data_IF_146369620070
#
_entry.id   IF_146369620070
#
_cell.length_a   1.000
_cell.length_b   1.000
_cell.length_c   1.000
_cell.angle_alpha   90.00
_cell.angle_beta   90.00
_cell.angle_gamma   90.00
#
_symmetry.space_group_name_H-M   'P 1'
#
loop_
_entity.id
_entity.type
_entity.pdbx_description
1 polymer ?
#
# COMPACT_ATOMS: atom_id res chain seq x y z
N UNK A 1 -39.13 -10.98 20.20
CA UNK A 1 -38.03 -10.58 19.38
C UNK A 1 -36.74 -10.83 19.49
N UNK A 2 -36.35 -12.21 18.75
CA UNK A 2 -34.62 -12.47 19.05
C UNK A 2 -33.73 -10.74 19.37
N UNK A 3 -33.33 -10.86 20.03
CA UNK A 3 -32.11 -9.74 20.06
C UNK A 3 -31.35 -10.24 18.50
N UNK A 4 -31.06 -8.93 17.44
CA UNK A 4 -30.28 -9.08 17.05
C UNK A 4 -28.71 -8.86 17.47
N UNK A 5 -27.98 -9.88 17.72
CA UNK A 5 -26.83 -9.78 18.53
C UNK A 5 -26.00 -8.68 17.30
N UNK A 6 -25.84 -7.30 18.10
CA UNK A 6 -25.16 -6.19 16.96
C UNK A 6 -23.34 -6.81 16.57
N UNK A 7 -23.47 -7.44 15.66
CA UNK A 7 -21.85 -7.77 15.11
C UNK A 7 -20.96 -6.28 15.42
N UNK A 8 -20.18 -6.94 15.69
CA UNK A 8 -18.83 -5.85 15.68
C UNK A 8 -18.68 -5.74 14.30
N UNK A 9 -18.71 -4.72 13.44
CA UNK A 9 -18.27 -4.27 12.34
C UNK A 9 -16.94 -3.78 12.09
N UNK A 10 -15.86 -4.78 11.25
CA UNK A 10 -14.32 -4.69 11.17
C UNK A 10 -14.52 -3.84 9.31
N UNK A 11 -13.39 -3.23 9.14
CA UNK A 11 -13.15 -2.72 7.93
C UNK A 11 -11.70 -3.39 7.41
N UNK A 12 -12.14 -4.16 6.27
CA UNK A 12 -11.30 -4.50 5.18
C UNK A 12 -10.81 -2.88 4.16
N UNK A 13 -9.61 -3.19 3.81
CA UNK A 13 -9.16 -2.30 2.51
C UNK A 13 -8.43 -3.31 1.86
N UNK A 14 -8.91 -2.88 0.35
CA UNK A 14 -8.12 -3.27 -0.69
C UNK A 14 -7.78 -2.16 -1.75
N UNK A 15 -6.62 -2.25 -2.34
CA UNK A 15 -6.15 -1.61 -3.23
C UNK A 15 -5.85 -2.48 -4.43
N UNK A 16 -6.39 -2.04 -6.18
CA UNK A 16 -6.16 -2.70 -6.98
C UNK A 16 -5.18 -2.70 -7.61
N UNK A 17 -3.68 -1.65 -7.32
CA UNK A 17 -2.91 -1.31 -7.99
C UNK A 17 -3.04 -1.15 -9.61
N UNK A 18 -4.37 -0.41 -9.77
CA UNK A 18 -5.09 -0.62 -11.10
C UNK A 18 -5.85 0.98 -11.32
N UNK A 19 -6.45 1.55 -12.42
CA UNK A 19 -7.48 2.61 -12.40
C UNK A 19 -8.60 1.99 -12.33
N UNK A 20 -8.62 0.76 -12.07
CA UNK A 20 -10.71 0.55 -11.54
C UNK A 20 -10.65 0.79 -10.16
N UNK A 21 -11.85 -0.14 -9.76
CA UNK A 21 -12.01 0.30 -8.23
C UNK A 21 -12.37 -1.57 -8.02
N UNK A 22 -11.47 -1.76 -6.89
CA UNK A 22 -11.25 -3.57 -6.80
C UNK A 22 -12.70 -3.25 -6.18
N UNK A 23 -13.20 -4.79 -6.70
CA UNK A 23 -14.63 -5.51 -6.01
C UNK A 23 -14.36 -6.09 -4.25
N UNK A 24 -15.17 -5.44 -3.43
CA UNK A 24 -14.93 -5.71 -2.23
C UNK A 24 -15.22 -7.23 -1.99
N UNK A 25 -14.65 -8.50 -1.31
CA UNK A 25 -14.55 -10.14 -1.80
C UNK A 25 -16.39 -10.18 -0.87
N UNK A 26 -16.45 -11.19 -1.67
CA UNK A 26 -17.91 -11.87 -1.41
C UNK A 26 -18.05 -12.25 0.12
N UNK A 27 -19.42 -11.35 0.03
CA UNK A 27 -20.71 -11.76 1.33
C UNK A 27 -19.78 -9.94 2.26
N UNK A 28 -19.10 -9.23 1.77
CA UNK A 28 -18.68 -8.09 2.42
C UNK A 28 -19.40 -6.89 1.24
N UNK A 29 -19.81 -5.61 2.19
CA UNK A 29 -20.68 -4.59 1.77
C UNK A 29 -19.61 -3.42 1.43
N UNK A 30 -19.36 -2.78 0.62
CA UNK A 30 -18.76 -1.54 0.17
C UNK A 30 -19.33 -0.56 0.99
N UNK A 31 -18.43 -0.09 1.51
CA UNK A 31 -18.79 1.26 2.48
C UNK A 31 -18.31 2.36 1.48
N UNK A 32 -17.35 2.62 1.05
CA UNK A 32 -16.91 3.64 0.12
C UNK A 32 -16.00 3.14 -0.72
N UNK A 33 -15.25 4.07 -1.92
CA UNK A 33 -13.90 4.17 -3.13
C UNK A 33 -13.42 5.12 -2.81
N UNK A 34 -12.24 5.08 -3.78
CA UNK A 34 -11.10 5.92 -3.89
C UNK A 34 -9.97 6.12 -4.17
N UNK A 35 -8.81 6.79 -3.68
CA UNK A 35 -7.59 6.80 -4.58
C UNK A 35 -6.24 6.01 -3.14
N UNK A 36 -5.50 5.69 -3.41
CA UNK A 36 -4.67 4.89 -2.54
C UNK A 36 -3.47 5.49 -2.07
N UNK A 37 -3.96 6.14 -1.06
CA UNK A 37 -3.08 6.96 -0.55
C UNK A 37 -1.86 6.12 0.57
N UNK A 38 -0.48 6.49 0.35
CA UNK A 38 0.29 5.33 0.70
C UNK A 38 0.90 6.38 2.25
N UNK A 39 1.17 7.70 1.78
CA UNK A 39 1.97 8.46 2.49
C UNK A 39 2.34 10.01 2.31
N UNK A 40 1.84 10.70 3.09
CA UNK A 40 2.29 12.72 3.17
C UNK A 40 3.78 12.86 3.80
N UNK A 41 4.31 13.82 3.07
CA UNK A 41 5.94 14.69 3.77
C UNK A 41 5.44 15.95 3.59
N UNK A 42 5.44 16.28 4.99
CA UNK A 42 5.40 17.93 5.10
C UNK A 42 6.76 18.05 5.95
N UNK A 43 7.28 19.77 6.04
CA UNK A 43 7.95 19.51 6.51
C UNK A 43 9.46 18.87 6.61
N UNK A 44 9.39 18.24 5.32
CA UNK A 44 10.73 17.02 5.23
C UNK A 44 10.55 15.60 6.36
N UNK A 45 9.35 15.74 7.06
CA UNK A 45 8.69 14.66 8.00
C UNK A 45 8.08 13.53 7.16
N UNK A 46 7.95 12.38 6.98
CA UNK A 46 6.87 11.77 6.66
C UNK A 46 5.81 11.41 7.70
N UNK A 47 4.39 11.05 7.02
CA UNK A 47 3.56 10.39 7.65
C UNK A 47 2.83 9.45 7.01
N UNK A 48 2.71 7.93 7.45
CA UNK A 48 2.19 6.94 6.47
C UNK A 48 0.83 6.54 7.23
N UNK A 49 0.16 6.34 5.86
CA UNK A 49 -0.91 5.44 6.57
C UNK A 49 -0.61 3.88 5.81
N UNK A 50 -0.91 3.01 6.81
CA UNK A 50 -1.04 1.45 6.53
C UNK A 50 -2.52 1.30 5.71
N UNK A 51 -1.77 0.33 4.60
CA UNK A 51 -2.89 0.21 3.28
C UNK A 51 -3.93 -0.87 4.04
N UNK A 52 -3.75 -1.42 4.59
CA UNK A 52 -4.36 -2.33 5.34
C UNK A 52 -5.64 -1.64 6.37
N UNK A 53 -5.47 -0.30 6.39
CA UNK A 53 -6.37 0.54 7.27
C UNK A 53 -7.31 1.54 5.91
N UNK A 54 -8.27 1.72 6.64
CA UNK A 54 -9.32 2.84 6.00
C UNK A 54 -8.54 4.35 5.38
N UNK A 55 -7.51 4.75 6.19
CA UNK A 55 -7.33 6.26 6.23
C UNK A 55 -6.43 5.79 5.39
N UNK A 56 -5.91 4.82 4.43
CA UNK A 56 -5.00 4.86 3.25
C UNK A 56 -6.01 4.66 1.75
N UNK A 57 -7.72 5.09 2.06
CA UNK A 57 -8.24 5.06 1.17
C UNK A 57 -9.47 6.36 1.33
N UNK A 58 -8.78 7.13 0.58
CA UNK A 58 -9.09 8.45 0.47
C UNK A 58 -9.85 8.88 -0.52
N UNK A 59 -11.02 9.32 -0.63
CA UNK A 59 -12.34 9.37 -1.26
C UNK A 59 -12.29 10.42 -2.44
N UNK A 60 -11.13 11.12 -2.33
CA UNK A 60 -11.07 12.59 -3.61
C UNK A 60 -9.93 12.32 -3.47
N UNK A 61 -8.79 12.72 -4.63
CA UNK A 61 -7.54 12.87 -4.92
C UNK A 61 -7.10 14.38 -4.91
N UNK A 62 -5.90 14.35 -4.59
CA UNK A 62 -5.30 15.75 -4.78
C UNK A 62 -3.68 15.73 -4.61
N UNK A 63 -3.05 16.72 -5.48
CA UNK A 63 -1.33 16.56 -5.38
C UNK A 63 -1.14 16.85 -4.03
N UNK A 64 -1.96 18.21 -3.53
CA UNK A 64 -1.23 18.36 -2.13
C UNK A 64 -2.68 18.14 -1.25
N UNK A 65 -3.07 16.54 -0.55
CA UNK A 65 -4.31 17.01 0.12
C UNK A 65 -4.88 16.95 1.86
N UNK A 66 -3.57 17.63 2.36
CA UNK A 66 -3.47 18.80 3.14
C UNK A 66 -2.87 20.13 3.46
N UNK A 67 -2.89 20.80 4.67
CA UNK A 67 -2.63 22.37 4.88
C UNK A 67 -1.93 22.29 6.12
N UNK A 68 -1.18 23.00 6.25
CA UNK A 68 -0.23 23.78 7.34
C UNK A 68 -0.80 24.84 7.96
N UNK A 69 -0.40 24.38 9.25
CA UNK A 69 -0.77 25.94 10.29
C UNK A 69 -0.11 26.60 11.47
N UNK A 70 0.28 27.43 11.26
CA UNK A 70 1.26 28.06 12.09
C UNK A 70 1.01 28.15 13.74
N UNK A 71 1.63 29.19 14.97
CA UNK A 71 1.40 29.21 15.60
C UNK A 71 0.44 30.83 15.47
N UNK A 72 0.75 31.70 14.60
CA UNK A 72 -0.01 33.18 14.28
C UNK A 72 -1.36 32.92 14.19
N UNK A 73 -1.84 31.55 13.94
CA UNK A 73 -3.30 31.35 13.52
C UNK A 73 -3.45 31.60 11.73
N UNK A 74 -2.05 31.55 10.95
CA UNK A 74 -2.22 31.34 9.33
C UNK A 74 -1.81 30.35 9.12
N UNK A 75 -2.76 29.64 8.50
CA UNK A 75 -2.58 28.41 7.54
C UNK A 75 -2.26 28.54 5.64
N UNK A 76 -1.23 27.89 5.62
CA UNK A 76 -0.96 27.66 4.16
C UNK A 76 -1.44 26.44 3.26
N UNK A 77 -1.95 26.85 2.17
CA UNK A 77 -1.74 25.39 1.24
C UNK A 77 -1.54 25.37 0.00
N UNK A 78 -0.42 24.52 -0.03
CA UNK A 78 0.06 24.19 -1.51
C UNK A 78 1.41 25.46 -1.95
N UNK A 79 1.73 26.16 -0.76
CA UNK A 79 2.32 27.12 -0.83
C UNK A 79 3.99 26.83 -0.32
N UNK A 80 4.46 25.42 -0.26
CA UNK A 80 5.62 25.16 -0.17
C UNK A 80 5.94 23.87 -0.80
N UNK A 81 7.08 23.12 -0.71
CA UNK A 81 7.03 22.09 -1.59
C UNK A 81 7.18 20.73 -1.08
N UNK A 82 6.15 20.71 -0.27
CA UNK A 82 5.26 19.41 0.36
C UNK A 82 4.89 18.18 -0.48
N UNK A 83 4.76 17.19 -0.44
CA UNK A 83 4.65 16.21 -1.31
C UNK A 83 3.36 14.92 -0.60
N UNK A 84 2.77 14.33 -1.86
CA UNK A 84 2.01 13.54 -1.32
C UNK A 84 2.26 12.01 -2.47
N UNK A 85 2.57 10.49 -1.86
CA UNK A 85 2.97 10.04 -1.99
C UNK A 85 1.57 8.39 -2.39
N UNK A 86 0.89 7.68 -3.09
CA UNK A 86 0.31 7.39 -3.31
C UNK A 86 0.46 6.01 -4.34
N UNK A 87 -0.24 4.56 -3.74
CA UNK A 87 0.03 3.57 -4.67
C UNK A 87 0.11 3.80 -6.11
N UNK A 88 0.47 3.64 -6.92
CA UNK A 88 0.73 3.68 -8.03
C UNK A 88 -0.17 2.19 -9.34
N UNK A 89 -0.09 2.50 -10.29
CA UNK A 89 -1.23 1.62 -11.61
C UNK A 89 -0.06 0.55 -11.96
N UNK A 90 -0.40 -0.17 -12.94
CA UNK A 90 0.64 -0.71 -13.59
C UNK A 90 1.00 -0.04 -15.17
N UNK A 91 0.80 0.89 -15.23
CA UNK A 91 1.00 2.13 -16.36
C UNK A 91 2.55 2.44 -16.16
N UNK A 92 3.37 2.64 -17.85
CA UNK A 92 4.49 2.44 -18.09
C UNK A 92 4.94 3.89 -17.31
N UNK A 93 6.15 3.80 -17.36
CA UNK A 93 6.74 5.24 -16.45
C UNK A 93 6.67 6.29 -17.57
N UNK A 94 6.20 7.65 -16.94
CA UNK A 94 6.23 9.04 -18.28
C UNK A 94 7.38 8.80 -18.35
N UNK A 95 7.79 9.51 -19.44
CA UNK A 95 9.23 10.35 -19.94
C UNK A 95 9.28 11.45 -19.10
N UNK A 96 7.97 12.39 -18.37
CA UNK A 96 8.25 13.71 -17.89
C UNK A 96 6.92 13.55 -16.28
N UNK A 97 7.51 14.61 -16.02
CA UNK A 97 6.42 14.65 -14.65
C UNK A 97 4.79 14.75 -15.26
N UNK A 98 4.13 14.31 -15.10
CA UNK A 98 2.83 14.01 -15.33
C UNK A 98 1.64 15.29 -15.35
N UNK A 99 1.01 15.80 -15.61
CA UNK A 99 -0.21 16.68 -14.84
C UNK A 99 -1.77 16.41 -14.97
N UNK A 100 -2.32 17.42 -14.16
CA UNK A 100 -4.24 17.60 -14.56
C UNK A 100 -4.82 16.10 -14.64
N UNK A 101 -5.14 15.85 -15.92
CA UNK A 101 -6.08 14.65 -15.68
C UNK A 101 -5.52 13.23 -16.23
N UNK A 102 -3.92 14.15 -16.97
CA UNK A 102 -3.25 12.73 -17.09
C UNK A 102 -2.59 11.71 -15.82
N UNK A 103 -2.78 12.29 -14.43
CA UNK A 103 -2.03 12.24 -13.68
C UNK A 103 -3.13 10.96 -13.08
N UNK A 104 -4.35 10.74 -13.67
CA UNK A 104 -5.33 9.63 -12.94
C UNK A 104 -4.91 8.25 -13.40
N UNK A 105 -4.40 8.14 -14.34
CA UNK A 105 -4.04 6.86 -14.94
C UNK A 105 -2.77 6.32 -14.22
N UNK A 106 -2.33 7.13 -13.30
CA UNK A 106 -1.25 6.44 -12.75
C UNK A 106 -1.48 6.13 -11.02
N UNK A 107 -2.59 6.44 -10.45
CA UNK A 107 -3.25 6.54 -9.17
C UNK A 107 -4.28 5.25 -8.89
N UNK A 108 -3.29 4.27 -8.20
CA UNK A 108 -4.44 3.03 -7.43
C UNK A 108 -6.15 3.50 -7.39
N UNK A 109 -6.47 2.69 -7.07
CA UNK A 109 -8.13 3.21 -6.83
C UNK A 109 -7.89 1.89 -5.62
N UNK A 110 -8.87 2.56 -4.23
CA UNK A 110 -9.02 1.33 -3.29
C UNK A 110 -10.51 0.90 -2.86
N UNK A 111 -10.47 0.40 -2.51
CA UNK A 111 -12.16 0.28 -1.85
C UNK A 111 -11.96 -0.09 -0.26
N UNK A 112 -13.24 0.21 0.24
CA UNK A 112 -13.55 0.24 2.08
C UNK A 112 -14.49 -0.90 1.75
N UNK A 113 -14.37 -1.84 2.82
CA UNK A 113 -15.26 -2.47 3.00
C UNK A 113 -16.22 -3.00 4.48
N UNK A 114 -16.97 -3.17 4.71
CA UNK A 114 -17.27 -3.95 5.52
C UNK A 114 -17.60 -5.44 6.04
N UNK A 115 -16.51 -5.61 6.75
CA UNK A 115 -16.41 -7.16 7.17
C UNK A 115 -16.86 -7.97 8.20
N UNK A 116 -17.20 -9.08 8.00
CA UNK A 116 -17.54 -9.53 9.90
C UNK A 116 -16.41 -10.58 10.80
N UNK A 117 -15.15 -10.32 10.38
CA UNK A 117 -14.27 -10.08 11.11
C UNK A 117 -13.02 -9.63 10.97
N UNK A 118 -11.92 -9.33 11.84
CA UNK A 118 -10.29 -8.82 11.45
C UNK A 118 -10.01 -9.97 10.40
N UNK A 119 -9.62 -9.37 9.25
CA UNK A 119 -8.52 -9.87 8.11
C UNK A 119 -7.07 -9.59 8.73
N UNK A 120 -6.15 -10.76 8.31
CA UNK A 120 -4.41 -10.59 8.58
C UNK A 120 -3.54 -11.23 7.36
N UNK A 121 -2.60 -10.46 7.20
CA UNK A 121 -1.87 -10.89 6.33
C UNK A 121 -0.77 -12.17 6.96
N UNK A 122 -0.25 -13.27 6.73
CA UNK A 122 0.37 -14.66 6.74
C UNK A 122 1.19 -14.38 5.50
N UNK A 123 3.40 -14.25 5.63
CA UNK A 123 3.91 -14.33 5.23
C UNK A 123 4.67 -15.86 5.01
N UNK A 124 4.95 -16.80 3.88
CA UNK A 124 5.75 -17.26 3.62
C UNK A 124 6.88 -17.13 3.85
N UNK A 125 7.69 -16.04 3.87
CA UNK A 125 9.37 -16.04 3.63
C UNK A 125 10.24 -17.19 2.76
N UNK A 126 9.31 -17.73 1.39
CA UNK A 126 9.75 -18.37 1.16
C UNK A 126 8.70 -18.42 -0.92
N UNK A 127 8.57 -18.83 -1.76
CA UNK A 127 8.18 -18.42 -2.93
C UNK A 127 6.50 -19.19 -3.43
N UNK A 128 6.70 -19.98 -2.25
CA UNK A 128 5.44 -20.49 -2.13
C UNK A 128 4.24 -19.93 -1.45
N UNK A 129 3.10 -19.74 -1.39
CA UNK A 129 1.75 -19.11 -1.15
C UNK A 129 1.52 -19.91 -0.03
N UNK A 130 1.77 -18.69 1.41
CA UNK A 130 1.14 -19.47 2.69
C UNK A 130 0.29 -19.75 3.33
N UNK A 131 -0.10 -21.11 3.43
CA UNK A 131 -1.74 -21.62 3.81
C UNK A 131 -2.51 -20.63 4.82
N UNK A 132 -3.36 -20.19 4.86
CA UNK A 132 -4.12 -19.42 6.27
C UNK A 132 -4.69 -20.80 7.44
N UNK A 133 -4.49 -20.29 8.27
CA UNK A 133 -4.73 -20.76 9.52
C UNK A 133 -6.19 -21.97 9.38
N UNK A 134 -6.08 -22.83 10.35
CA UNK A 134 -7.01 -23.62 10.64
C UNK A 134 -8.62 -22.83 11.30
N UNK A 135 -9.21 -22.59 10.13
CA UNK A 135 -11.08 -21.97 10.32
C UNK A 135 -10.65 -20.48 9.76
N UNK A 136 -9.80 -20.76 9.33
CA UNK A 136 -9.79 -18.92 8.50
C UNK A 136 -10.11 -18.88 7.18
N UNK A 137 -11.10 -18.25 6.12
CA UNK A 137 -10.69 -18.13 4.39
C UNK A 137 -9.53 -17.32 3.91
N UNK A 138 -9.50 -17.37 3.21
CA UNK A 138 -8.84 -16.90 2.10
C UNK A 138 -9.29 -16.04 1.31
N UNK A 139 -8.86 -14.68 1.19
CA UNK A 139 -9.30 -13.21 0.65
C UNK A 139 -8.55 -12.92 -1.06
N UNK A 140 -6.68 -13.45 -0.51
CA UNK A 140 -6.37 -13.15 -1.98
C UNK A 140 -4.83 -13.46 -1.30
N UNK A 141 -4.27 -13.34 -2.54
CA UNK A 141 -2.66 -13.72 -2.22
C UNK A 141 -1.66 -12.67 -3.53
N UNK A 142 -0.61 -12.41 -2.45
CA UNK A 142 0.59 -11.16 -2.74
C UNK A 142 1.49 -11.86 -2.62
N UNK A 143 2.54 -10.42 -2.58
CA UNK A 143 3.55 -10.46 -2.81
C UNK A 143 4.19 -9.47 -1.22
N UNK A 144 5.02 -9.80 -0.55
CA UNK A 144 4.99 -9.25 1.11
C UNK A 144 5.28 -8.27 0.98
N UNK A 145 5.22 -7.04 1.13
CA UNK A 145 6.08 -5.50 0.97
C UNK A 145 5.30 -5.25 2.77
N UNK A 146 7.58 -4.55 2.98
CA UNK A 146 7.64 -4.45 3.81
C UNK A 146 7.40 -2.80 4.53
N UNK A 147 7.87 -1.67 3.47
CA UNK A 147 8.78 -0.62 3.42
C UNK A 147 9.07 0.36 1.88
N UNK A 148 9.00 1.20 2.06
CA UNK A 148 9.72 2.08 1.00
C UNK A 148 10.00 3.39 1.96
N UNK A 149 11.18 4.11 1.04
CA UNK A 149 11.50 5.46 0.87
C UNK A 149 11.74 6.40 -0.35
N UNK A 150 11.66 7.47 -0.41
CA UNK A 150 11.87 8.65 -1.37
C UNK A 150 12.81 9.98 -1.03
N UNK A 151 12.16 10.96 -1.47
CA UNK A 151 12.87 12.35 -1.22
C UNK A 151 13.28 12.30 0.47
N UNK A 152 14.65 12.77 0.82
CA UNK A 152 14.90 12.76 2.24
C UNK A 152 15.65 11.48 2.67
N UNK A 153 15.69 10.41 2.26
CA UNK A 153 15.67 8.96 2.48
C UNK A 153 14.37 8.56 3.60
N UNK A 154 13.13 9.86 3.29
CA UNK A 154 11.63 9.69 4.38
C UNK A 154 10.91 8.78 3.38
N UNK A 155 10.32 8.12 4.51
CA UNK A 155 9.26 7.40 3.98
C UNK A 155 8.42 6.66 5.00
N UNK A 156 8.06 5.06 5.16
CA UNK A 156 7.60 4.33 6.07
C UNK A 156 7.30 2.83 5.62
N UNK A 157 6.47 2.08 6.43
CA UNK A 157 6.25 0.60 6.38
C UNK A 157 5.16 0.49 6.67
N UNK A 158 4.95 -0.87 6.62
CA UNK A 158 3.76 -1.52 6.55
C UNK A 158 3.92 -2.56 8.17
N UNK A 159 2.56 -2.89 8.68
CA UNK A 159 2.71 -3.74 9.77
C UNK A 159 2.45 -5.12 8.87
N UNK A 160 3.61 -6.09 9.16
CA UNK A 160 3.58 -7.35 8.95
C UNK A 160 2.27 -8.47 9.08
N UNK A 161 1.64 -7.93 10.38
CA UNK A 161 0.25 -8.77 10.43
C UNK A 161 -1.08 -8.07 9.52
N UNK A 162 -0.57 -6.70 8.92
CA UNK A 162 -1.89 -5.81 8.22
C UNK A 162 -1.93 -6.35 6.92
N UNK A 163 -3.11 -6.44 6.03
CA UNK A 163 -3.45 -7.18 4.70
C UNK A 163 -2.60 -5.72 3.87
N UNK A 164 -2.43 -4.83 4.73
CA UNK A 164 -1.79 -3.74 3.44
C UNK A 164 -0.40 -4.36 3.56
N UNK A 165 0.31 -5.10 3.85
CA UNK A 165 1.85 -5.50 3.75
C UNK A 165 1.98 -6.49 2.62
N UNK A 166 0.07 -7.19 2.54
CA UNK A 166 0.29 -8.09 1.11
C UNK A 166 0.00 -7.22 -0.31
N UNK A 167 0.35 -7.18 -1.13
CA UNK A 167 -0.28 -6.23 -2.29
C UNK A 167 -0.21 -7.73 -3.35
N UNK A 168 -1.58 -7.51 -4.03
CA UNK A 168 -1.38 -8.52 -5.22
C UNK A 168 -0.35 -8.63 -6.09
N UNK A 169 -0.35 -7.56 -6.73
CA UNK A 169 1.03 -7.80 -7.81
C UNK A 169 2.59 -6.35 -7.44
N UNK A 170 3.20 -7.32 -7.58
CA UNK A 170 4.55 -7.10 -7.57
C UNK A 170 4.97 -6.05 -8.18
N UNK A 171 5.73 -5.08 -7.85
CA UNK A 171 6.11 -3.75 -8.67
C UNK A 171 7.21 -3.27 -8.18
N UNK A 172 8.35 -3.51 -8.55
CA UNK A 172 9.75 -2.45 -7.76
C UNK A 172 9.58 -1.01 -7.56
N UNK A 173 8.70 -0.34 -8.36
CA UNK A 173 8.32 0.71 -7.77
C UNK A 173 6.55 1.19 -7.54
N UNK A 174 6.35 0.87 -6.57
CA UNK A 174 4.78 0.48 -6.46
C UNK A 174 3.95 2.04 -6.42
N UNK A 175 4.48 2.59 -5.92
CA UNK A 175 4.43 3.85 -5.58
C UNK A 175 4.39 5.38 -6.41
N UNK A 176 3.86 6.29 -6.20
CA UNK A 176 4.27 7.55 -7.33
C UNK A 176 4.32 8.39 -6.48
N UNK A 177 5.43 9.92 -6.82
CA UNK A 177 4.98 10.85 -5.69
C UNK A 177 5.00 12.35 -6.64
N UNK A 178 3.73 12.83 -5.79
CA UNK A 178 3.23 14.45 -6.20
C UNK A 178 3.45 15.45 -5.66
N UNK A 179 3.99 16.40 -6.49
CA UNK A 179 4.65 17.32 -5.92
C UNK A 179 3.48 18.24 -5.94
N UNK A 180 2.86 18.57 -4.70
CA UNK A 180 1.81 19.39 -4.38
C UNK A 180 2.18 20.96 -5.09
N UNK A 181 2.40 21.87 -4.93
CA UNK A 181 2.44 23.08 -5.25
C UNK A 181 2.56 22.87 -6.53
N UNK A 182 2.91 22.14 -7.20
CA UNK A 182 3.20 21.78 -8.93
C UNK A 182 2.08 21.48 -9.85
N UNK A 183 1.57 21.05 -8.63
CA UNK A 183 0.43 19.97 -9.06
C UNK A 183 1.06 18.66 -10.50
N UNK A 184 1.91 18.66 -10.17
CA UNK A 184 2.66 16.87 -11.09
C UNK A 184 2.78 15.94 -9.91
N UNK A 185 3.19 14.93 -10.91
CA UNK A 185 3.77 13.64 -10.66
C UNK A 185 4.18 13.03 -11.12
N UNK A 186 5.55 11.76 -10.50
CA UNK A 186 6.81 11.37 -11.27
C UNK A 186 7.30 10.28 -10.61
N UNK A 187 8.02 9.00 -11.12
CA UNK A 187 8.84 8.23 -10.76
C UNK A 187 10.35 8.96 -10.39
N UNK A 188 10.99 9.25 -9.29
CA UNK A 188 12.49 9.49 -9.73
C UNK A 188 12.99 8.63 -9.01
N UNK A 189 14.70 8.76 -9.47
CA UNK A 189 15.39 7.51 -8.99
C UNK A 189 15.90 6.96 -8.15
N UNK A 190 15.25 7.74 -7.19
CA UNK A 190 15.64 7.39 -5.45
C UNK A 190 14.84 6.98 -4.73
N UNK A 191 14.11 6.27 -5.16
CA UNK A 191 12.44 6.05 -4.69
C UNK A 191 12.69 4.17 -4.62
N UNK A 192 12.95 3.74 -3.67
CA UNK A 192 13.04 2.57 -3.37
C UNK A 192 11.89 1.96 -2.61
N UNK A 193 11.91 0.52 -3.13
CA UNK A 193 10.37 -0.26 -2.50
C UNK A 193 11.07 -1.52 -1.67
N UNK A 194 10.75 -1.98 -0.17
CA UNK A 194 11.70 -2.93 0.30
C UNK A 194 10.13 -4.25 0.82
N UNK A 195 10.94 -5.51 0.05
CA UNK A 195 9.96 -6.67 0.47
C UNK A 195 10.87 -7.89 0.94
N UNK A 196 10.12 -8.62 1.96
CA UNK A 196 10.43 -9.54 2.51
C UNK A 196 10.95 -10.61 1.54
N UNK A 197 12.30 -10.90 2.00
CA UNK A 197 12.84 -12.18 1.55
C UNK A 197 12.49 -13.52 1.51
N UNK A 198 12.98 -14.51 0.34
CA UNK A 198 12.68 -15.74 0.49
C UNK A 198 13.83 -16.29 1.26
N UNK A 199 13.79 -17.57 2.42
CA UNK A 199 14.84 -17.67 3.25
C UNK A 199 15.01 -19.16 3.34
N UNK A 200 15.98 -20.06 2.93
CA UNK A 200 15.72 -21.27 2.89
C UNK A 200 16.33 -21.49 4.43
N UNK A 201 15.33 -23.19 4.65
CA UNK A 201 15.77 -23.10 6.43
C UNK A 201 16.91 -23.54 7.04
N UNK A 202 17.78 -24.12 6.09
CA UNK A 202 19.07 -24.42 5.97
C UNK A 202 20.19 -23.41 6.52
N UNK A 203 19.56 -22.35 6.08
CA UNK A 203 20.44 -20.73 5.91
C UNK A 203 20.06 -19.23 6.40
N UNK A 204 19.35 -19.98 7.71
CA UNK A 204 18.60 -19.10 8.53
C UNK A 204 19.93 -17.69 9.60
N UNK A 205 20.79 -18.95 9.71
CA UNK A 205 21.68 -18.58 10.39
C UNK A 205 23.31 -18.82 10.01
N UNK A 206 23.22 -18.92 8.85
CA UNK A 206 24.56 -18.62 8.28
C UNK A 206 24.99 -17.30 8.60
N UNK A 207 26.68 -17.33 8.90
CA UNK A 207 27.10 -15.82 8.96
C UNK A 207 26.87 -14.90 8.41
N UNK A 208 26.36 -14.93 7.09
CA UNK A 208 25.85 -13.65 6.33
C UNK A 208 25.36 -14.25 4.95
N UNK A 209 24.39 -13.74 4.59
CA UNK A 209 23.55 -13.77 3.30
C UNK A 209 24.42 -13.80 2.10
N UNK A 210 24.14 -14.45 1.11
CA UNK A 210 24.79 -14.00 -0.22
C UNK A 210 24.20 -13.46 -0.76
N UNK A 211 24.77 -12.65 -1.38
CA UNK A 211 24.78 -11.14 -2.27
C UNK A 211 23.93 -11.12 -3.70
N UNK A 212 23.87 -10.95 -3.80
CA UNK A 212 22.68 -11.00 -5.07
C UNK A 212 22.15 -10.18 -5.88
N UNK A 213 22.36 -9.46 -7.27
CA UNK A 213 21.90 -8.47 -7.90
C UNK A 213 20.51 -8.98 -8.78
N UNK A 214 19.82 -9.22 -8.62
CA UNK A 214 18.52 -9.23 -9.45
C UNK A 214 18.02 -8.30 -10.73
N UNK A 215 17.64 -8.67 -11.72
CA UNK A 215 17.39 -7.83 -13.02
C UNK A 215 15.76 -8.31 -12.83
N UNK A 216 15.15 -7.46 -14.24
CA UNK A 216 13.74 -8.06 -14.90
C UNK A 216 14.12 -9.12 -15.59
N UNK A 217 12.49 -9.53 -15.19
CA UNK A 217 12.45 -11.05 -15.05
C UNK A 217 13.23 -12.44 -13.92
N UNK A 218 13.65 -11.75 -13.09
CA UNK A 218 14.47 -12.93 -11.89
C UNK A 218 13.89 -12.04 -10.62
N UNK A 219 13.29 -10.85 -10.67
CA UNK A 219 13.16 -10.27 -9.25
C UNK A 219 12.09 -10.89 -8.73
N UNK A 220 10.81 -12.04 -8.82
CA UNK A 220 10.01 -12.33 -7.72
C UNK A 220 10.57 -13.78 -7.35
N UNK A 221 11.51 -14.02 -7.95
CA UNK A 221 12.46 -15.33 -7.69
C UNK A 221 12.98 -15.19 -5.11
N UNK A 222 12.89 -13.99 -5.21
CA UNK A 222 13.91 -13.38 -4.09
C UNK A 222 12.48 -12.95 -2.71
N UNK A 223 11.49 -12.54 -3.38
CA UNK A 223 10.45 -12.04 -3.12
C UNK A 223 9.24 -13.24 -2.50
N UNK A 224 9.45 -12.89 -0.80
CA UNK A 224 8.69 -13.55 -0.08
C UNK A 224 7.06 -13.40 -0.46
N UNK A 225 6.05 -14.38 -0.64
CA UNK A 225 4.74 -14.51 -0.90
C UNK A 225 3.69 -14.78 0.16
N UNK A 226 2.97 -13.59 0.27
CA UNK A 226 1.68 -13.69 1.61
C UNK A 226 0.12 -13.72 0.89
N UNK A 227 -0.14 -14.07 2.17
CA UNK A 227 -1.69 -14.52 1.95
C UNK A 227 -2.65 -13.98 2.86
N UNK A 228 -4.05 -12.92 2.30
CA UNK A 228 -4.61 -12.75 3.28
C UNK A 228 -5.37 -13.50 3.66
N UNK A 229 -5.97 -13.33 4.88
CA UNK A 229 -6.70 -14.51 5.63
C UNK A 229 -7.88 -13.72 6.50
N UNK A 230 -9.04 -14.46 6.94
CA UNK A 230 -9.89 -13.93 7.54
C UNK A 230 -11.20 -15.05 8.38
N UNK A 231 -11.14 -14.86 9.67
CA UNK A 231 -11.45 -16.10 10.36
C UNK A 231 -12.90 -16.18 9.79
N UNK A 232 -13.43 -17.44 9.60
CA UNK A 232 -14.93 -18.12 9.40
C UNK A 232 -15.94 -17.53 10.49
N UNK A 233 -16.70 -17.51 10.48
CA UNK A 233 -17.66 -17.32 11.80
C UNK A 233 -18.81 -17.98 11.76
#
# INVERSE_FOLDING_TARGET
>A
MPGRSVGVGYTLVKHSQSEQIPPCPVGMSKLWEGYSLLYVEGQEKAHNQDLGFAGSCLPRFSTMPFLYCNINEVCYYASRNDKSYWLSTTASIPMMPVGSFQIAQYISRCSVCEAPSQAVAVHSQGINIPQCPEGWRSLWIGYSFLMHTAAGAEGGGQSLVSPGSCLEDFRATPFIECNGARGTCHYFSNKYSFWLTTVEPAQQFVEAPVSETLKAGQLRMRVSRCQVCMKNL
#
